data_IF_089593616452
#
_entry.id   IF_089593616452
#
_cell.length_a   1.000
_cell.length_b   1.000
_cell.length_c   1.000
_cell.angle_alpha   90.00
_cell.angle_beta   90.00
_cell.angle_gamma   90.00
#
_symmetry.space_group_name_H-M   'P 1'
#
loop_
_entity.id
_entity.type
_entity.pdbx_description
1 polymer ?
#
# COMPACT_ATOMS: atom_id res chain seq x y z
N UNK A 1 -23.57 101.16 -63.31
CA UNK A 1 -23.43 100.65 -64.94
C UNK A 1 -23.39 98.66 -65.17
N UNK A 2 -24.36 98.47 -65.88
CA UNK A 2 -24.19 96.75 -65.91
C UNK A 2 -24.56 96.08 -64.46
N UNK A 3 -25.99 95.53 -64.69
CA UNK A 3 -26.44 93.74 -64.72
C UNK A 3 -26.24 93.38 -66.22
N UNK A 4 -25.80 92.04 -66.02
CA UNK A 4 -27.05 90.88 -65.36
C UNK A 4 -25.78 89.28 -65.05
N UNK A 5 -26.35 88.39 -64.47
CA UNK A 5 -26.64 87.12 -64.70
C UNK A 5 -27.31 86.17 -63.90
N UNK A 6 -28.10 85.34 -64.13
CA UNK A 6 -28.68 84.04 -63.77
C UNK A 6 -28.03 82.83 -64.02
N UNK A 7 -27.88 81.56 -62.82
CA UNK A 7 -27.92 80.85 -63.64
C UNK A 7 -27.61 79.78 -62.08
N UNK A 8 -29.05 79.36 -61.49
CA UNK A 8 -29.31 77.64 -61.84
C UNK A 8 -28.43 76.79 -61.10
N UNK A 9 -30.01 76.65 -60.49
CA UNK A 9 -29.62 75.48 -59.25
C UNK A 9 -28.86 74.15 -59.86
N UNK A 10 -28.03 72.88 -60.11
CA UNK A 10 -27.87 71.91 -59.95
C UNK A 10 -27.94 70.90 -58.95
N UNK A 11 -28.86 69.94 -58.83
CA UNK A 11 -28.77 69.14 -58.10
C UNK A 11 -27.84 68.05 -58.72
N UNK A 12 -27.80 67.05 -56.62
CA UNK A 12 -26.67 66.15 -57.00
C UNK A 12 -25.40 67.27 -56.08
N UNK A 13 -24.71 66.32 -55.29
CA UNK A 13 -24.89 65.10 -54.65
C UNK A 13 -24.48 64.96 -53.37
N UNK A 14 -25.51 63.81 -52.28
CA UNK A 14 -25.36 63.91 -51.34
C UNK A 14 -23.76 62.41 -51.12
N UNK A 15 -22.60 62.94 -51.37
CA UNK A 15 -21.77 62.50 -50.37
C UNK A 15 -21.96 61.70 -49.48
N UNK A 16 -22.87 60.38 -49.88
CA UNK A 16 -22.72 59.49 -48.44
C UNK A 16 -21.35 59.11 -47.75
N UNK A 17 -21.00 59.76 -46.78
CA UNK A 17 -19.78 59.57 -46.06
C UNK A 17 -20.22 58.06 -45.62
N UNK A 18 -19.12 57.11 -45.95
CA UNK A 18 -19.76 55.38 -45.94
C UNK A 18 -19.03 55.77 -44.86
N UNK A 19 -19.32 56.02 -43.42
CA UNK A 19 -18.75 55.99 -42.24
C UNK A 19 -18.26 54.25 -41.89
N UNK A 20 -17.12 54.07 -42.20
CA UNK A 20 -16.70 52.64 -41.74
C UNK A 20 -16.73 52.56 -40.32
N UNK A 21 -18.20 51.46 -39.18
CA UNK A 21 -18.23 51.32 -38.04
C UNK A 21 -16.72 51.08 -37.33
N UNK A 22 -16.00 52.22 -36.63
CA UNK A 22 -14.80 51.71 -35.62
C UNK A 22 -15.02 50.68 -34.75
N UNK A 23 -13.72 50.25 -34.54
CA UNK A 23 -13.71 48.79 -33.54
C UNK A 23 -14.53 48.97 -31.89
N UNK A 24 -14.89 50.37 -31.70
CA UNK A 24 -15.50 50.47 -30.74
C UNK A 24 -17.15 50.18 -30.96
N UNK A 25 -17.67 50.70 -31.99
CA UNK A 25 -19.02 50.46 -32.56
C UNK A 25 -19.12 49.38 -32.81
N UNK A 26 -18.08 48.50 -33.36
CA UNK A 26 -18.44 47.07 -33.36
C UNK A 26 -18.29 46.50 -32.29
N UNK A 27 -17.58 46.62 -31.32
CA UNK A 27 -17.75 45.94 -30.00
C UNK A 27 -19.07 46.45 -29.08
N UNK A 28 -19.46 47.66 -29.39
CA UNK A 28 -20.35 48.00 -28.57
C UNK A 28 -22.00 47.14 -29.03
N UNK A 29 -21.95 47.04 -30.64
CA UNK A 29 -23.07 46.57 -31.09
C UNK A 29 -22.56 44.85 -30.52
N UNK A 30 -21.86 44.34 -30.59
CA UNK A 30 -21.59 42.90 -30.04
C UNK A 30 -21.96 42.51 -29.01
N UNK A 31 -21.43 43.94 -27.98
CA UNK A 31 -21.74 43.72 -26.29
C UNK A 31 -23.12 43.86 -25.75
N UNK A 32 -23.76 44.67 -26.71
CA UNK A 32 -25.50 45.02 -26.66
C UNK A 32 -26.29 43.50 -27.37
N UNK A 33 -25.69 42.49 -28.54
CA UNK A 33 -26.39 42.05 -28.75
C UNK A 33 -26.03 40.66 -27.84
N UNK A 34 -24.68 40.23 -27.42
CA UNK A 34 -24.45 39.01 -26.84
C UNK A 34 -24.24 39.31 -24.96
N UNK A 35 -24.63 40.39 -24.36
CA UNK A 35 -24.25 40.27 -23.15
C UNK A 35 -24.96 39.69 -21.95
N UNK A 36 -26.30 39.67 -22.23
CA UNK A 36 -27.29 38.07 -22.23
C UNK A 36 -26.57 36.82 -21.93
N UNK A 37 -26.16 36.63 -23.17
CA UNK A 37 -25.49 34.98 -23.16
C UNK A 37 -24.06 35.15 -22.64
N UNK A 38 -22.97 36.18 -22.40
CA UNK A 38 -21.72 36.22 -21.61
C UNK A 38 -22.42 36.02 -20.29
N UNK A 39 -23.76 37.36 -20.04
CA UNK A 39 -23.73 37.12 -18.27
C UNK A 39 -23.82 35.94 -17.86
N UNK A 40 -24.85 35.15 -18.17
CA UNK A 40 -25.48 33.92 -18.35
C UNK A 40 -24.61 32.63 -18.39
N UNK A 41 -23.76 32.61 -19.23
CA UNK A 41 -22.55 31.79 -19.32
C UNK A 41 -21.58 31.65 -17.81
N UNK A 42 -21.01 33.42 -17.68
CA UNK A 42 -20.42 33.82 -16.32
C UNK A 42 -20.65 33.22 -15.22
N UNK A 43 -22.64 33.59 -15.19
CA UNK A 43 -23.40 32.90 -13.80
C UNK A 43 -23.36 31.34 -13.52
N UNK A 44 -23.36 30.80 -14.36
CA UNK A 44 -23.25 29.35 -14.83
C UNK A 44 -21.87 28.75 -14.06
N UNK A 45 -20.77 29.62 -15.10
CA UNK A 45 -19.28 29.17 -14.46
C UNK A 45 -19.44 29.44 -13.08
N UNK A 46 -20.00 30.49 -12.33
CA UNK A 46 -20.00 30.66 -11.02
C UNK A 46 -20.48 30.09 -9.93
N UNK A 47 -21.54 29.17 -10.38
CA UNK A 47 -22.41 28.14 -9.79
C UNK A 47 -21.84 27.13 -9.74
N UNK A 48 -20.98 26.66 -10.61
CA UNK A 48 -20.37 25.46 -10.78
C UNK A 48 -18.82 25.28 -10.33
N UNK A 49 -18.50 26.57 -10.03
CA UNK A 49 -17.02 26.56 -8.93
C UNK A 49 -17.55 27.03 -7.55
N UNK A 50 -18.75 27.32 -7.21
CA UNK A 50 -18.84 27.33 -6.12
C UNK A 50 -19.43 25.99 -5.26
N UNK A 51 -20.77 24.70 -6.49
CA UNK A 51 -20.83 23.68 -6.19
C UNK A 51 -19.92 22.86 -5.80
N UNK A 52 -18.60 23.07 -7.01
CA UNK A 52 -17.59 22.28 -6.68
C UNK A 52 -16.93 22.39 -5.32
N UNK A 53 -16.24 23.59 -5.28
CA UNK A 53 -15.63 24.02 -3.69
C UNK A 53 -16.56 23.78 -2.48
N UNK A 54 -17.86 24.17 -2.67
CA UNK A 54 -18.61 23.45 -1.29
C UNK A 54 -18.49 21.69 -1.47
N UNK A 55 -18.52 21.04 -2.26
CA UNK A 55 -18.60 19.45 -2.54
C UNK A 55 -16.68 19.19 -1.90
N UNK A 56 -16.50 19.73 -2.21
CA UNK A 56 -15.07 19.55 -2.35
C UNK A 56 -14.67 19.83 -0.27
N UNK A 57 -14.55 21.20 -0.16
CA UNK A 57 -15.09 21.85 1.48
C UNK A 57 -15.44 20.40 2.50
N UNK A 58 -16.95 19.81 2.00
CA UNK A 58 -17.27 19.16 2.57
C UNK A 58 -16.92 17.84 2.97
N UNK A 59 -16.03 17.07 1.60
CA UNK A 59 -15.03 15.83 1.48
C UNK A 59 -13.92 16.22 2.55
N UNK A 60 -13.37 17.44 2.48
CA UNK A 60 -12.09 17.21 2.88
C UNK A 60 -12.44 17.74 4.86
N UNK A 61 -13.82 18.21 5.00
CA UNK A 61 -14.25 18.09 6.42
C UNK A 61 -14.45 16.79 6.71
N UNK A 62 -15.30 15.74 6.43
CA UNK A 62 -15.31 14.34 6.18
C UNK A 62 -13.70 13.63 6.81
N UNK A 63 -13.15 13.89 5.90
CA UNK A 63 -11.60 13.36 5.89
C UNK A 63 -11.09 13.84 7.25
N UNK A 64 -11.06 14.88 7.54
CA UNK A 64 -10.09 15.09 8.68
C UNK A 64 -10.67 14.69 9.89
N UNK A 65 -12.12 14.44 9.96
CA UNK A 65 -13.15 13.96 11.34
C UNK A 65 -12.83 12.42 11.20
N UNK A 66 -12.57 11.60 9.61
CA UNK A 66 -12.13 10.19 10.01
C UNK A 66 -10.80 9.90 10.54
N UNK A 67 -9.82 11.26 10.25
CA UNK A 67 -8.15 11.51 10.60
C UNK A 67 -8.49 11.64 12.09
N UNK A 68 -9.11 12.21 12.46
CA UNK A 68 -8.97 12.49 14.25
C UNK A 68 -9.67 11.41 15.10
N UNK A 69 -10.66 10.56 14.36
CA UNK A 69 -10.95 9.51 14.78
C UNK A 69 -10.49 8.21 14.60
N UNK A 70 -9.53 8.07 13.61
CA UNK A 70 -8.66 6.89 14.17
C UNK A 70 -7.26 7.32 15.00
N UNK A 71 -7.10 8.75 14.98
CA UNK A 71 -6.00 9.25 15.77
C UNK A 71 -6.62 8.95 17.18
N UNK A 72 -8.00 9.13 17.50
CA UNK A 72 -8.25 9.06 18.91
C UNK A 72 -8.21 7.78 19.54
N UNK A 73 -8.40 6.53 18.60
CA UNK A 73 -8.81 5.24 18.43
C UNK A 73 -6.96 4.61 19.27
N UNK A 74 -6.73 4.92 20.49
CA UNK A 74 -5.42 4.41 20.83
C UNK A 74 -5.15 2.74 21.49
N UNK A 75 -6.74 2.11 21.54
CA UNK A 75 -6.58 0.81 21.92
C UNK A 75 -6.67 0.02 21.02
N UNK A 76 -6.81 -1.21 20.51
CA UNK A 76 -6.57 -2.27 19.33
C UNK A 76 -8.26 -2.80 19.70
N UNK A 77 -8.99 -2.53 20.45
CA UNK A 77 -10.69 -2.38 20.99
C UNK A 77 -11.21 -1.26 19.59
N UNK A 78 -10.57 -0.12 19.86
CA UNK A 78 -11.11 1.03 19.40
C UNK A 78 -10.45 1.18 18.32
N UNK A 79 -9.50 0.81 17.84
CA UNK A 79 -9.22 0.54 15.97
C UNK A 79 -10.17 -0.38 15.54
N UNK A 80 -10.44 -1.53 16.34
CA UNK A 80 -11.56 -2.32 15.43
C UNK A 80 -12.95 -1.82 15.15
N UNK A 81 -13.25 -1.21 16.65
CA UNK A 81 -14.62 -0.26 16.31
C UNK A 81 -14.51 1.33 15.03
N UNK A 82 -13.33 1.70 15.25
CA UNK A 82 -13.08 2.90 14.30
C UNK A 82 -13.37 1.75 12.62
N UNK A 83 -12.47 0.61 12.62
CA UNK A 83 -11.94 -0.21 11.20
C UNK A 83 -13.55 -0.32 10.70
N UNK A 84 -14.74 -0.66 11.94
CA UNK A 84 -15.69 -1.29 11.31
C UNK A 84 -16.89 -0.17 11.10
N UNK A 85 -16.84 0.76 11.92
CA UNK A 85 -17.19 2.41 11.67
C UNK A 85 -17.05 3.07 10.56
N UNK A 86 -15.95 2.99 9.67
CA UNK A 86 -15.34 3.17 8.42
C UNK A 86 -15.22 2.74 7.62
N UNK A 87 -15.98 1.22 7.42
CA UNK A 87 -15.67 0.23 6.26
C UNK A 87 -15.38 0.82 5.16
N UNK A 88 -14.18 0.44 4.21
CA UNK A 88 -14.10 0.70 2.38
C UNK A 88 -12.93 2.20 3.05
N UNK A 89 -12.47 2.46 4.44
CA UNK A 89 -11.83 3.96 4.27
C UNK A 89 -10.21 2.77 4.62
N UNK A 90 -9.14 4.29 3.69
CA UNK A 90 -7.77 3.64 3.78
C UNK A 90 -7.41 3.13 5.31
N UNK A 91 -7.85 4.33 6.13
CA UNK A 91 -7.16 4.50 7.75
C UNK A 91 -8.16 3.19 8.06
N UNK A 92 -9.08 2.72 7.79
CA UNK A 92 -10.33 1.08 8.59
C UNK A 92 -9.16 0.18 8.04
N UNK A 93 -8.44 0.27 6.55
CA UNK A 93 -7.42 -1.28 6.29
C UNK A 93 -6.19 -1.03 7.21
N UNK A 94 -5.35 0.21 7.47
CA UNK A 94 -4.85 0.38 8.29
C UNK A 94 -5.18 0.21 9.37
N UNK A 95 -6.27 0.22 10.25
CA UNK A 95 -6.64 -0.10 11.87
C UNK A 95 -7.12 -1.86 12.17
N UNK A 96 -7.15 -2.23 10.72
CA UNK A 96 -7.73 -3.64 10.56
C UNK A 96 -6.40 -4.19 10.95
N UNK A 97 -5.23 -3.74 9.67
CA UNK A 97 -3.82 -4.54 9.95
C UNK A 97 -3.80 -4.63 11.28
N UNK A 98 -3.40 -3.25 11.73
CA UNK A 98 -2.84 -3.22 13.72
C UNK A 98 -3.65 -4.01 14.56
N UNK A 99 -5.06 -4.66 14.14
CA UNK A 99 -5.75 -5.26 15.05
C UNK A 99 -5.01 -6.73 14.62
N UNK A 100 -4.95 -7.09 13.24
CA UNK A 100 -4.87 -8.06 13.10
C UNK A 100 -3.26 -8.62 13.47
N UNK A 101 -2.48 -7.82 13.31
CA UNK A 101 -0.66 -7.81 14.34
C UNK A 101 -0.79 -8.27 15.70
N UNK A 102 -1.72 -7.32 16.44
CA UNK A 102 -2.20 -7.84 17.61
C UNK A 102 -2.64 -9.28 17.99
N UNK A 103 -3.59 -9.65 17.45
CA UNK A 103 -4.16 -10.83 17.10
C UNK A 103 -2.89 -12.14 16.88
N UNK A 104 -2.50 -11.79 15.86
CA UNK A 104 -0.87 -12.63 15.91
C UNK A 104 -0.02 -12.59 16.28
N UNK A 105 0.35 -11.57 17.07
CA UNK A 105 1.10 -11.48 18.19
C UNK A 105 0.77 -12.10 20.08
N UNK A 106 -0.40 -12.31 20.13
CA UNK A 106 -0.86 -12.91 20.79
C UNK A 106 -1.54 -14.89 20.55
N UNK A 107 -0.75 -15.26 19.57
CA UNK A 107 -1.36 -16.46 18.80
C UNK A 107 -2.55 -17.10 18.50
N UNK A 108 -3.61 -15.95 18.38
CA UNK A 108 -5.03 -15.86 18.15
C UNK A 108 -5.32 -15.95 16.56
N UNK A 109 -4.43 -17.15 15.79
CA UNK A 109 -4.45 -17.01 14.57
C UNK A 109 -6.05 -16.77 13.37
N UNK A 110 -6.99 -17.66 14.47
CA UNK A 110 -8.53 -16.86 13.57
C UNK A 110 -8.72 -15.23 13.56
N UNK A 111 -8.32 -15.05 14.82
CA UNK A 111 -8.56 -14.03 14.91
C UNK A 111 -7.67 -12.49 14.15
N UNK A 112 -6.31 -13.11 13.59
CA UNK A 112 -5.23 -12.48 12.65
C UNK A 112 -5.83 -12.16 11.23
N UNK A 113 -6.37 -13.73 10.94
CA UNK A 113 -6.74 -13.74 9.54
C UNK A 113 -7.82 -13.20 9.11
N UNK A 114 -9.03 -13.33 10.21
CA UNK A 114 -10.29 -12.62 9.96
C UNK A 114 -9.84 -10.79 9.65
N UNK A 115 -9.13 -10.39 10.73
CA UNK A 115 -8.36 -8.96 10.49
C UNK A 115 -8.03 -8.89 9.34
N UNK A 116 -6.60 -9.24 9.16
CA UNK A 116 -6.17 -9.22 7.91
C UNK A 116 -6.87 -9.57 6.78
N UNK A 117 -7.95 -10.21 6.27
CA UNK A 117 -8.77 -10.33 5.69
C UNK A 117 -9.44 -8.76 5.27
N UNK A 118 -9.95 -8.62 6.28
CA UNK A 118 -10.80 -7.01 6.29
C UNK A 118 -9.29 -6.16 5.86
N UNK A 119 -8.30 -6.03 6.09
CA UNK A 119 -7.27 -5.55 6.11
C UNK A 119 -7.44 -4.99 4.53
N UNK A 120 -6.91 -6.49 3.84
CA UNK A 120 -6.40 -6.53 2.45
C UNK A 120 -7.47 -6.37 1.43
N UNK A 121 -8.69 -6.37 1.68
CA UNK A 121 -10.03 -6.11 1.20
C UNK A 121 -9.58 -4.31 0.81
N UNK A 122 -9.05 -3.64 1.82
CA UNK A 122 -8.97 -1.83 1.52
C UNK A 122 -7.90 -1.29 0.97
N UNK A 123 -6.78 -2.36 1.54
CA UNK A 123 -5.11 -1.98 1.16
C UNK A 123 -4.85 -2.65 0.53
N UNK A 124 -5.11 -2.29 -0.83
CA UNK A 124 -4.68 -3.09 -2.39
C UNK A 124 -3.51 -2.72 -3.20
N UNK A 125 -2.99 -1.27 -2.23
CA UNK A 125 -1.77 -1.26 -3.05
C UNK A 125 -0.70 -0.59 -2.04
N UNK A 126 1.08 -0.50 -2.49
CA UNK A 126 1.65 0.03 -1.41
C UNK A 126 2.24 -0.81 -0.64
N UNK A 127 3.21 -0.63 0.42
CA UNK A 127 3.81 -1.77 1.65
C UNK A 127 3.19 -2.15 2.28
N UNK A 128 2.00 -1.37 3.08
CA UNK A 128 1.27 -1.99 3.92
C UNK A 128 0.22 -3.15 2.90
N UNK A 129 -0.27 -2.70 1.72
CA UNK A 129 -0.99 -4.17 1.16
C UNK A 129 0.05 -5.26 0.96
N UNK A 130 0.86 -5.29 0.97
CA UNK A 130 2.02 -6.18 0.87
C UNK A 130 2.20 -6.59 2.09
N UNK A 131 2.51 -5.95 2.98
CA UNK A 131 1.99 -6.39 4.75
C UNK A 131 1.24 -7.39 5.35
N UNK A 132 -0.15 -6.81 4.99
CA UNK A 132 -1.27 -7.26 5.27
C UNK A 132 -1.64 -8.43 4.78
N UNK A 133 -0.90 -8.71 3.88
CA UNK A 133 -0.46 -10.16 2.37
C UNK A 133 0.13 -11.47 3.50
N UNK A 134 1.39 -11.09 3.83
CA UNK A 134 2.31 -11.00 4.07
C UNK A 134 1.41 -11.98 5.83
N UNK A 135 1.46 -11.03 6.75
CA UNK A 135 0.35 -11.29 7.46
C UNK A 135 -0.59 -12.22 7.89
N UNK A 136 -1.58 -12.43 6.77
CA UNK A 136 -2.57 -13.03 6.25
C UNK A 136 -1.77 -14.53 6.48
N UNK A 137 -0.85 -15.05 5.44
CA UNK A 137 -0.51 -16.19 5.17
C UNK A 137 0.45 -16.35 6.16
N UNK A 138 1.07 -16.28 7.06
CA UNK A 138 1.83 -16.29 8.25
C UNK A 138 0.95 -16.67 9.17
N UNK A 139 -0.53 -16.21 9.40
CA UNK A 139 -1.85 -16.25 10.11
C UNK A 139 -2.13 -17.52 9.73
N UNK A 140 -2.65 -17.65 8.77
CA UNK A 140 -2.91 -19.23 7.78
C UNK A 140 -2.18 -20.29 7.92
N UNK A 141 -0.48 -19.96 7.86
CA UNK A 141 0.24 -21.27 8.55
C UNK A 141 0.21 -21.50 9.92
N UNK A 142 0.30 -20.42 10.53
CA UNK A 142 -0.19 -20.56 12.36
C UNK A 142 -1.04 -21.09 12.76
N UNK A 143 -2.42 -21.06 12.27
CA UNK A 143 -3.84 -22.07 12.06
C UNK A 143 -3.71 -23.37 11.72
N UNK A 144 -2.71 -23.77 11.19
CA UNK A 144 -2.95 -24.99 10.56
C UNK A 144 -3.52 -25.19 8.96
N UNK A 145 -3.60 -23.92 8.15
CA UNK A 145 -4.22 -23.71 6.96
C UNK A 145 -2.49 -23.72 6.48
N UNK A 146 -1.42 -24.74 6.29
CA UNK A 146 -0.12 -24.68 6.01
C UNK A 146 -0.02 -24.19 4.73
N UNK A 147 -1.66 -25.40 3.69
CA UNK A 147 -1.03 -25.17 2.27
C UNK A 147 -1.21 -23.89 1.60
N UNK A 148 -2.70 -22.86 2.11
CA UNK A 148 -2.90 -22.53 1.65
C UNK A 148 -1.91 -21.01 1.61
N UNK A 149 -1.53 -21.03 2.72
CA UNK A 149 -0.55 -19.93 3.72
C UNK A 149 1.04 -20.07 2.68
N UNK A 150 1.44 -20.98 2.66
CA UNK A 150 2.28 -21.11 1.03
C UNK A 150 2.04 -20.76 0.19
N UNK A 151 0.91 -21.35 -0.45
CA UNK A 151 0.44 -20.69 -1.76
C UNK A 151 -0.11 -19.30 -1.85
N UNK A 152 0.09 -18.82 -0.74
CA UNK A 152 -0.11 -17.29 -0.82
C UNK A 152 1.39 -16.68 -0.94
N UNK A 153 1.85 -17.51 -0.07
CA UNK A 153 3.85 -16.75 0.29
C UNK A 153 4.29 -17.19 -1.24
N UNK A 154 4.15 -18.11 -2.11
CA UNK A 154 4.45 -18.31 -3.40
C UNK A 154 3.95 -16.92 -4.07
N UNK A 155 2.44 -17.00 -4.19
CA UNK A 155 2.15 -15.94 -5.58
C UNK A 155 3.15 -14.77 -5.05
N UNK A 156 3.37 -14.61 -3.80
CA UNK A 156 3.88 -13.15 -3.40
C UNK A 156 5.37 -13.00 -3.54
N UNK A 157 6.03 -14.17 -3.49
CA UNK A 157 7.45 -14.45 -3.94
C UNK A 157 7.50 -14.38 -5.67
N UNK A 158 6.54 -14.66 -6.29
CA UNK A 158 6.66 -14.83 -8.34
C UNK A 158 6.13 -13.90 -8.35
N UNK A 159 5.46 -12.66 -7.70
CA UNK A 159 5.14 -11.56 -8.28
C UNK A 159 6.02 -10.80 -8.98
N UNK A 160 6.44 -10.65 -10.23
CA UNK A 160 6.78 -9.62 -10.56
C UNK A 160 6.73 -7.51 -10.36
N UNK A 161 5.03 -7.76 -9.93
CA UNK A 161 4.67 -6.44 -9.33
C UNK A 161 4.91 -6.43 -7.90
N UNK A 162 5.13 -7.38 -7.19
CA UNK A 162 5.72 -6.52 -6.08
C UNK A 162 6.47 -6.15 -5.55
N UNK A 163 6.67 -5.69 -4.45
CA UNK A 163 7.51 -4.76 -4.03
C UNK A 163 8.71 -6.02 -3.85
N UNK A 164 10.18 -5.99 -4.07
CA UNK A 164 11.43 -6.67 -3.94
C UNK A 164 11.46 -7.15 -2.65
N UNK A 165 11.20 -6.18 -1.59
CA UNK A 165 11.20 -6.61 -0.36
C UNK A 165 10.06 -7.42 0.47
N UNK A 166 8.71 -7.61 0.01
CA UNK A 166 7.86 -8.42 0.04
C UNK A 166 8.35 -9.77 -0.74
N UNK A 167 8.37 -9.72 -1.83
CA UNK A 167 8.91 -11.57 -2.31
C UNK A 167 10.25 -12.11 -1.91
N UNK A 168 11.12 -11.18 -1.54
CA UNK A 168 12.35 -11.35 -0.70
C UNK A 168 11.84 -12.66 0.97
N UNK A 169 10.74 -11.24 1.63
CA UNK A 169 10.41 -12.14 2.58
C UNK A 169 9.44 -13.02 2.70
N UNK A 170 8.73 -13.53 1.25
CA UNK A 170 7.41 -14.87 1.31
C UNK A 170 8.38 -15.72 0.81
N UNK A 171 9.68 -15.54 0.38
CA UNK A 171 10.86 -16.69 -0.65
C UNK A 171 11.19 -17.14 0.70
N UNK A 172 11.86 -16.12 1.99
CA UNK A 172 12.74 -16.77 3.00
C UNK A 172 11.91 -17.48 3.91
N UNK A 173 10.40 -16.91 3.86
CA UNK A 173 9.53 -17.80 4.65
C UNK A 173 9.28 -19.30 4.01
N UNK A 174 9.23 -19.70 2.74
CA UNK A 174 9.10 -20.62 2.23
C UNK A 174 10.17 -21.83 2.12
N UNK A 175 11.45 -20.93 2.10
CA UNK A 175 12.76 -21.85 2.34
C UNK A 175 13.04 -21.98 4.06
N UNK A 176 12.64 -21.20 4.74
CA UNK A 176 12.57 -21.68 6.08
C UNK A 176 11.78 -22.75 6.47
N UNK A 177 10.28 -22.69 5.39
CA UNK A 177 10.01 -24.15 6.04
C UNK A 177 10.52 -25.15 5.09
N UNK A 178 10.75 -24.97 4.08
CA UNK A 178 11.35 -26.26 3.23
C UNK A 178 12.51 -26.93 4.04
N UNK A 179 13.18 -26.15 4.67
CA UNK A 179 14.43 -26.07 5.56
C UNK A 179 14.26 -26.92 6.64
N UNK A 180 12.99 -26.83 7.67
CA UNK A 180 12.37 -27.11 8.66
C UNK A 180 11.91 -28.59 8.24
N UNK A 181 11.57 -28.91 6.94
CA UNK A 181 10.57 -30.21 6.69
C UNK A 181 11.95 -31.36 6.18
N UNK A 182 13.28 -30.90 6.10
CA UNK A 182 14.33 -31.41 5.30
C UNK A 182 14.44 -31.66 3.74
N UNK A 183 13.36 -30.72 3.04
CA UNK A 183 13.25 -30.87 1.55
C UNK A 183 14.46 -29.54 1.28
N UNK A 184 16.01 -30.30 1.16
CA UNK A 184 17.04 -29.44 0.22
C UNK A 184 16.74 -28.99 -0.98
N UNK A 185 15.95 -29.36 -1.52
CA UNK A 185 15.82 -29.05 -3.17
C UNK A 185 15.23 -28.02 -3.06
N UNK A 186 13.61 -27.98 -2.30
CA UNK A 186 13.16 -26.23 -2.27
C UNK A 186 13.64 -25.49 -1.71
N UNK A 187 14.56 -25.95 -0.21
CA UNK A 187 15.17 -24.88 0.14
C UNK A 187 16.46 -24.33 -0.72
N UNK A 188 16.92 -24.67 -1.57
CA UNK A 188 17.76 -24.46 -2.26
C UNK A 188 17.27 -23.84 -3.55
N UNK A 189 15.93 -24.12 -4.63
CA UNK A 189 15.21 -23.27 -5.18
C UNK A 189 14.75 -22.28 -4.74
N UNK A 190 14.25 -22.14 -3.22
CA UNK A 190 14.06 -20.70 -2.57
C UNK A 190 15.22 -19.76 -2.25
N UNK A 191 16.11 -20.33 -1.67
CA UNK A 191 17.31 -19.58 -1.71
C UNK A 191 17.55 -18.81 -2.85
N UNK A 192 18.09 -19.44 -3.89
CA UNK A 192 18.68 -18.92 -5.26
C UNK A 192 17.53 -17.73 -6.10
N UNK A 193 16.01 -17.73 -5.74
CA UNK A 193 14.91 -16.98 -5.52
C UNK A 193 15.20 -15.58 -4.85
N UNK A 194 15.87 -15.37 -3.86
CA UNK A 194 15.98 -14.66 -3.01
C UNK A 194 17.46 -14.08 -3.24
N UNK A 195 18.48 -14.70 -4.04
CA UNK A 195 19.60 -14.26 -4.23
C UNK A 195 19.09 -13.43 -5.59
N UNK A 196 18.41 -13.61 -6.30
CA UNK A 196 17.97 -13.18 -7.54
C UNK A 196 16.84 -12.11 -7.64
N UNK A 197 16.20 -11.81 -6.19
CA UNK A 197 15.13 -10.65 -6.35
C UNK A 197 16.10 -9.51 -5.63
N UNK A 198 17.30 -10.26 -4.49
CA UNK A 198 17.91 -8.60 -3.97
C UNK A 198 18.64 -9.38 -2.89
N UNK A 199 20.03 -9.35 -4.10
CA UNK A 199 20.92 -10.12 -2.56
C UNK A 199 21.97 -9.56 -1.40
N UNK A 200 21.55 -7.59 -1.42
CA UNK A 200 21.60 -7.52 -0.40
C UNK A 200 20.65 -6.76 0.84
N UNK A 201 19.41 -8.06 0.60
CA UNK A 201 18.48 -7.71 1.55
C UNK A 201 18.67 -8.60 2.78
N UNK A 202 18.13 -8.13 3.82
CA UNK A 202 18.05 -8.54 5.22
C UNK A 202 17.94 -10.21 5.45
N UNK A 203 16.98 -10.51 4.38
CA UNK A 203 16.71 -11.57 4.24
C UNK A 203 17.68 -12.70 3.82
N UNK A 204 18.43 -12.07 2.97
CA UNK A 204 19.48 -13.00 2.25
C UNK A 204 20.63 -13.25 3.37
N UNK A 205 21.02 -12.33 4.25
CA UNK A 205 21.91 -12.07 5.10
C UNK A 205 21.02 -13.51 6.40
N UNK A 206 20.47 -13.45 6.36
CA UNK A 206 19.18 -14.71 7.36
C UNK A 206 19.32 -15.75 6.65
N UNK A 207 19.57 -15.88 5.39
CA UNK A 207 19.47 -17.35 4.85
C UNK A 207 20.71 -17.68 4.99
N UNK A 208 21.85 -16.94 4.67
CA UNK A 208 22.90 -17.68 5.04
C UNK A 208 23.26 -18.02 6.63
N UNK A 209 23.16 -17.37 7.65
CA UNK A 209 22.64 -17.80 8.62
C UNK A 209 21.96 -19.35 8.80
N UNK A 210 21.44 -19.35 8.44
CA UNK A 210 20.63 -20.46 8.04
C UNK A 210 21.16 -21.74 7.66
N UNK A 211 21.91 -21.36 6.91
CA UNK A 211 22.66 -22.38 5.86
C UNK A 211 24.10 -23.08 6.93
N UNK A 212 24.82 -22.02 7.88
CA UNK A 212 26.09 -22.10 8.65
C UNK A 212 25.60 -22.95 9.59
N UNK A 213 23.98 -23.01 9.75
CA UNK A 213 23.41 -23.74 11.20
C UNK A 213 23.04 -25.23 10.80
N UNK A 214 23.44 -25.23 9.82
CA UNK A 214 23.07 -26.92 9.66
C UNK A 214 24.42 -27.59 9.84
N UNK A 215 24.52 -28.49 11.46
CA UNK A 215 25.65 -29.36 10.97
C UNK A 215 26.25 -30.44 9.84
N UNK A 216 27.39 -30.41 9.28
CA UNK A 216 27.63 -31.26 8.18
C UNK A 216 27.38 -32.71 8.74
N UNK A 217 26.66 -33.37 7.99
CA UNK A 217 26.58 -34.60 8.28
C UNK A 217 27.54 -34.92 7.72
N UNK A 218 29.23 -35.29 8.09
CA UNK A 218 30.31 -35.58 7.67
C UNK A 218 30.88 -36.35 9.04
N UNK A 219 30.29 -37.40 9.70
CA UNK A 219 30.85 -38.21 9.90
C UNK A 219 29.46 -39.88 9.81
N UNK A 220 29.12 -40.51 9.04
CA UNK A 220 28.47 -41.69 9.39
C UNK A 220 29.91 -42.59 9.61
N UNK A 221 30.27 -42.66 10.53
CA UNK A 221 31.19 -43.83 11.06
C UNK A 221 30.43 -45.13 10.78
N UNK A 222 30.89 -46.44 10.06
CA UNK A 222 30.54 -47.49 10.07
C UNK A 222 30.57 -48.20 11.34
N UNK A 223 29.14 -48.85 11.08
CA UNK A 223 28.87 -49.93 12.41
C UNK A 223 30.00 -51.18 12.84
N UNK A 224 30.42 -50.63 13.36
CA UNK A 224 31.06 -52.07 14.28
C UNK A 224 31.31 -52.70 15.63
N UNK A 225 29.74 -53.72 15.72
CA UNK A 225 29.40 -54.12 17.12
C UNK A 225 30.62 -54.55 17.76
N UNK A 226 30.38 -54.20 19.20
CA UNK A 226 31.24 -55.36 20.01
C UNK A 226 30.03 -55.12 21.66
N UNK A 227 29.14 -55.80 21.95
CA UNK A 227 28.33 -56.25 22.89
C UNK A 227 28.51 -55.88 24.57
N UNK A 228 28.67 -55.51 25.34
CA UNK A 228 28.25 -56.50 26.56
C UNK A 228 29.58 -56.20 27.64
N UNK A 229 29.38 -55.45 28.39
CA UNK A 229 29.76 -56.12 29.71
C UNK A 229 29.24 -54.99 31.19
N UNK A 230 28.81 -55.40 32.04
CA UNK A 230 28.21 -55.36 33.58
C UNK A 230 28.99 -54.82 34.37
N UNK A 231 28.63 -53.95 35.03
CA UNK A 231 28.94 -53.47 36.55
C UNK A 231 30.45 -53.30 37.21
N UNK A 232 30.57 -52.99 38.40
CA UNK A 232 30.05 -51.71 38.97
C UNK A 232 31.23 -50.45 39.75
N UNK A 233 30.70 -49.52 40.53
CA UNK A 233 30.75 -48.54 41.25
C UNK A 233 32.62 -48.30 41.89
N UNK A 234 33.09 -46.96 41.46
CA UNK A 234 33.42 -46.81 42.89
C UNK A 234 33.18 -45.38 42.84
N UNK A 235 32.89 -45.06 44.30
CA UNK A 235 32.55 -43.75 44.50
C UNK A 235 34.35 -42.18 44.85
N UNK A 236 34.22 -41.12 44.03
CA UNK A 236 35.19 -40.39 44.06
C UNK A 236 34.91 -39.66 45.83
N UNK A 237 36.24 -39.55 46.53
CA UNK A 237 36.25 -39.95 47.93
C UNK A 237 36.70 -38.28 47.90
N UNK A 238 35.69 -37.18 48.69
CA UNK A 238 35.83 -36.11 48.93
C UNK A 238 36.34 -35.72 50.14
N UNK A 239 37.94 -35.74 49.65
CA UNK A 239 38.70 -35.09 51.20
C UNK A 239 38.27 -33.69 51.49
N UNK A 240 37.41 -33.35 52.69
CA UNK A 240 36.96 -31.57 53.16
C UNK A 240 38.43 -32.16 54.40
N UNK A 241 39.32 -31.15 53.55
CA UNK A 241 40.71 -30.28 54.50
C UNK A 241 39.79 -28.70 55.16
N UNK A 242 39.37 -29.52 56.55
CA UNK A 242 38.96 -28.37 57.66
C UNK A 242 40.24 -28.23 58.45
N UNK A 243 41.09 -27.65 58.17
CA UNK A 243 42.37 -26.54 59.02
C UNK A 243 41.68 -25.46 59.95
N UNK A 244 42.43 -26.03 60.59
CA UNK A 244 42.15 -25.47 62.07
C UNK A 244 41.75 -23.85 62.13
#
# INVERSE_FOLDING_TARGET
MSTPAKSENPAGTEAEVNVTPGFEEKLSQFWQRNRRGLIMLCTVILLAILAKGGWEYLAAQKEQDVRKAYAAAATIEQKRSFAEAHAGHELAGVAWLQVADAAYAEGKSTDAIAAYQASTKVLTEGPLAGRAALGLAMSQIQAGQTEAGKSALQTMADSASAPKGIRTEAAYHLASMAHAAGDDSKFQQFAQQIMQIDPASPWSQRLMMMQVAKPSAVAALPAAAVQSAAAPVEEPTIKLNLGK
#
